data_IF_324092240195
#
_entry.id   IF_324092240195
#
_cell.length_a   1.000
_cell.length_b   1.000
_cell.length_c   1.000
_cell.angle_alpha   90.00
_cell.angle_beta   90.00
_cell.angle_gamma   90.00
#
_symmetry.space_group_name_H-M   'P 1'
#
loop_
_entity.id
_entity.type
_entity.pdbx_description
1 polymer ?
#
# COMPACT_ATOMS: atom_id res chain seq x y z
N UNK A 1 53.13 -57.94 36.15
CA UNK A 1 52.31 -57.10 35.95
C UNK A 1 52.60 -55.76 35.21
N UNK A 2 51.46 -55.96 34.18
CA UNK A 2 51.43 -55.22 33.30
C UNK A 2 50.50 -54.01 32.97
N UNK A 3 50.37 -52.87 33.28
CA UNK A 3 49.40 -51.47 33.76
C UNK A 3 49.59 -51.05 31.82
N UNK A 4 48.12 -51.12 31.55
CA UNK A 4 47.80 -50.84 29.83
C UNK A 4 47.12 -49.31 30.92
N UNK A 5 47.73 -48.48 30.31
CA UNK A 5 47.12 -46.81 29.92
C UNK A 5 46.32 -47.02 28.95
N UNK A 6 44.94 -46.36 28.62
CA UNK A 6 44.07 -46.22 27.68
C UNK A 6 44.21 -44.80 28.02
N UNK A 7 44.65 -44.01 26.36
CA UNK A 7 44.38 -43.00 26.33
C UNK A 7 43.42 -41.78 26.03
N UNK A 8 42.24 -41.28 26.46
CA UNK A 8 41.10 -40.93 25.83
C UNK A 8 41.72 -39.66 25.28
N UNK A 9 41.49 -39.43 23.70
CA UNK A 9 41.57 -39.04 23.05
C UNK A 9 40.21 -37.86 22.32
N UNK A 10 40.38 -36.63 23.35
CA UNK A 10 39.00 -35.61 23.03
C UNK A 10 39.63 -35.36 22.14
N UNK A 11 38.80 -35.36 21.15
CA UNK A 11 38.71 -34.08 20.09
C UNK A 11 37.79 -32.99 20.59
N UNK A 12 38.11 -32.19 20.32
CA UNK A 12 37.81 -30.58 20.28
C UNK A 12 37.50 -30.35 19.13
N UNK A 13 36.28 -30.55 18.45
CA UNK A 13 35.21 -30.27 17.37
C UNK A 13 35.67 -28.11 17.68
N UNK A 14 35.88 -27.82 16.64
CA UNK A 14 35.39 -26.43 17.00
C UNK A 14 33.97 -26.04 16.46
N UNK A 15 33.30 -25.85 17.00
CA UNK A 15 32.26 -25.46 16.63
C UNK A 15 32.46 -23.73 15.83
N UNK A 16 32.55 -24.32 14.39
CA UNK A 16 32.65 -23.64 13.25
C UNK A 16 31.51 -22.62 13.07
N UNK A 17 30.66 -21.77 14.12
CA UNK A 17 29.75 -21.15 14.37
C UNK A 17 29.89 -20.87 12.67
N UNK A 18 28.38 -21.40 12.15
CA UNK A 18 28.16 -20.84 10.92
C UNK A 18 28.09 -19.04 10.41
N UNK A 19 28.34 -19.02 9.63
CA UNK A 19 27.98 -17.28 9.10
C UNK A 19 26.85 -17.22 9.62
N UNK A 20 25.82 -16.69 10.18
CA UNK A 20 24.64 -15.86 10.51
C UNK A 20 24.28 -15.93 8.59
N UNK A 21 23.50 -16.97 8.21
CA UNK A 21 23.24 -16.29 6.82
C UNK A 21 22.31 -14.74 6.69
N UNK A 22 23.22 -13.97 6.19
CA UNK A 22 22.46 -12.46 5.30
C UNK A 22 21.00 -12.90 5.07
N UNK A 23 20.15 -12.25 5.95
CA UNK A 23 18.67 -12.38 5.67
C UNK A 23 18.61 -11.89 3.98
N UNK A 24 17.60 -12.88 3.20
CA UNK A 24 17.69 -12.87 1.87
C UNK A 24 16.30 -11.52 1.86
N UNK A 25 16.63 -10.10 1.49
CA UNK A 25 15.44 -9.50 1.52
C UNK A 25 15.12 -9.31 0.19
N UNK A 26 15.54 -9.76 -0.60
CA UNK A 26 14.73 -10.47 -2.35
C UNK A 26 15.65 -10.24 -2.83
N UNK A 27 16.18 -10.50 -4.30
CA UNK A 27 17.00 -10.20 -5.54
C UNK A 27 16.39 -8.57 -5.71
N UNK A 28 17.50 -8.10 -6.61
CA UNK A 28 16.98 -6.79 -7.27
C UNK A 28 16.49 -7.46 -8.40
N UNK A 29 15.73 -6.26 -8.61
CA UNK A 29 14.73 -6.02 -10.05
C UNK A 29 15.47 -5.36 -10.75
N UNK A 30 14.93 -5.75 -12.50
CA UNK A 30 15.21 -5.34 -13.22
C UNK A 30 14.68 -3.57 -13.17
N UNK A 31 14.55 -2.68 -13.99
CA UNK A 31 13.24 -1.58 -14.15
C UNK A 31 12.18 -1.84 -14.72
N UNK A 32 12.68 -2.79 -16.24
CA UNK A 32 11.10 -3.20 -16.49
C UNK A 32 10.37 -4.10 -15.57
N UNK A 33 10.87 -4.99 -14.86
CA UNK A 33 9.92 -5.22 -14.10
C UNK A 33 9.42 -4.63 -13.10
N UNK A 34 10.03 -3.77 -12.43
CA UNK A 34 8.83 -2.29 -11.91
C UNK A 34 8.03 -1.62 -12.88
N UNK A 35 8.51 -1.22 -13.50
CA UNK A 35 7.35 -0.79 -14.70
C UNK A 35 6.35 -1.35 -14.96
N UNK A 36 6.40 -2.75 -15.21
CA UNK A 36 5.82 -3.25 -15.68
C UNK A 36 4.36 -3.21 -14.31
N UNK A 37 5.31 -3.43 -12.92
CA UNK A 37 4.22 -3.68 -11.91
C UNK A 37 3.49 -2.49 -11.43
N UNK A 38 4.16 -1.36 -11.92
CA UNK A 38 3.85 0.23 -11.55
C UNK A 38 2.75 0.27 -12.10
N UNK A 39 2.70 -0.20 -13.65
CA UNK A 39 1.43 -0.15 -14.47
C UNK A 39 0.42 -0.66 -14.36
N UNK A 40 0.89 -2.25 -14.19
CA UNK A 40 -0.32 -3.10 -13.59
C UNK A 40 -1.34 -2.62 -11.68
N UNK A 41 -0.81 -2.11 -11.12
CA UNK A 41 -1.22 -1.48 -9.72
C UNK A 41 -1.76 -0.17 -10.28
N UNK A 42 -1.16 0.54 -11.25
CA UNK A 42 -2.19 1.78 -11.54
C UNK A 42 -3.05 1.18 -12.87
N UNK A 43 -3.31 0.17 -13.06
CA UNK A 43 -4.40 -0.14 -13.86
C UNK A 43 -5.59 -0.90 -12.92
N UNK A 44 -5.04 -1.54 -12.07
CA UNK A 44 -5.55 -1.84 -10.63
C UNK A 44 -6.29 -0.63 -9.89
N UNK A 45 -5.63 0.27 -9.35
CA UNK A 45 -5.87 1.33 -8.69
C UNK A 45 -6.96 1.86 -9.20
N UNK A 46 -6.53 1.88 -10.59
CA UNK A 46 -7.83 2.84 -11.68
C UNK A 46 -9.70 2.19 -11.39
N UNK A 47 -9.51 1.10 -11.53
CA UNK A 47 -10.60 0.39 -11.06
C UNK A 47 -11.66 0.47 -9.79
N UNK A 48 -10.63 0.84 -8.50
CA UNK A 48 -11.17 0.65 -7.55
C UNK A 48 -11.65 2.09 -6.79
N UNK A 49 -12.76 1.99 -6.13
CA UNK A 49 -13.52 2.69 -5.31
C UNK A 49 -13.30 2.63 -4.25
N UNK A 50 -14.10 3.65 -2.82
CA UNK A 50 -14.08 3.07 -1.45
C UNK A 50 -14.44 4.65 -0.94
N UNK A 51 -15.12 4.22 0.07
CA UNK A 51 -15.71 5.22 0.83
C UNK A 51 -15.17 5.42 2.55
N UNK A 52 -15.09 5.96 3.11
CA UNK A 52 -15.72 7.61 2.84
C UNK A 52 -14.92 8.14 1.85
N UNK A 53 -15.99 9.57 1.30
CA UNK A 53 -15.29 10.52 0.66
C UNK A 53 -13.92 11.36 0.87
N UNK A 54 -13.18 10.76 2.25
CA UNK A 54 -12.13 11.63 2.59
C UNK A 54 -10.85 10.25 2.93
N UNK A 55 -11.31 9.48 2.41
CA UNK A 55 -10.48 8.23 2.66
C UNK A 55 -9.38 7.82 1.70
N UNK A 56 -8.09 7.15 1.97
CA UNK A 56 -7.22 6.29 1.34
C UNK A 56 -7.57 4.86 0.92
N UNK A 57 -7.56 5.03 -0.44
CA UNK A 57 -7.10 3.07 -0.53
C UNK A 57 -5.56 2.76 -1.03
N UNK A 58 -5.29 1.79 0.00
CA UNK A 58 -3.73 1.27 -0.30
C UNK A 58 -3.98 -0.12 -0.69
N UNK A 59 -3.11 -0.16 -2.09
CA UNK A 59 -2.82 -0.93 -2.59
C UNK A 59 -1.27 -2.11 -2.72
N UNK A 60 -1.18 -3.36 -2.85
CA UNK A 60 0.03 -4.07 -3.62
C UNK A 60 -0.14 -5.32 -4.00
N UNK A 61 0.68 -5.65 -4.73
CA UNK A 61 0.89 -7.48 -4.98
C UNK A 61 1.17 -8.45 -3.63
N UNK A 62 0.58 -9.40 -3.36
CA UNK A 62 0.67 -10.31 -2.32
C UNK A 62 0.92 -11.64 -2.98
N UNK A 63 1.05 -12.12 -4.03
CA UNK A 63 1.27 -13.29 -4.64
C UNK A 63 3.10 -12.97 -5.71
N UNK A 64 3.79 -13.81 -5.82
CA UNK A 64 4.64 -13.87 -6.28
C UNK A 64 4.53 -14.45 -8.57
N UNK A 65 3.29 -15.63 -7.82
CA UNK A 65 2.25 -15.47 -9.25
C UNK A 65 1.63 -14.59 -10.23
N UNK A 66 1.47 -13.29 -9.54
CA UNK A 66 0.44 -12.87 -10.23
C UNK A 66 -0.75 -12.96 -9.46
N UNK A 67 -2.37 -12.53 -9.70
CA UNK A 67 -3.30 -13.00 -9.43
C UNK A 67 -3.73 -12.68 -8.02
N UNK A 68 -3.38 -11.94 -7.24
CA UNK A 68 -3.47 -11.90 -5.70
C UNK A 68 -3.14 -10.89 -5.34
N UNK A 69 -3.79 -10.05 -4.89
CA UNK A 69 -3.74 -8.31 -4.30
C UNK A 69 -4.22 -8.49 -2.52
N UNK A 70 -3.05 -7.26 -2.48
CA UNK A 70 -4.59 -6.97 -0.92
C UNK A 70 -4.38 -5.79 -0.95
N UNK A 71 -5.06 -4.78 0.15
CA UNK A 71 -5.12 -3.64 0.06
C UNK A 71 -6.10 -3.53 1.60
N UNK A 72 -6.25 -1.56 1.75
CA UNK A 72 -6.76 -1.71 3.14
C UNK A 72 -7.14 -0.41 2.86
N UNK A 73 -8.81 0.03 2.92
CA UNK A 73 -9.21 0.99 3.22
C UNK A 73 -8.90 2.30 4.37
N UNK A 74 -8.75 3.42 4.13
CA UNK A 74 -8.81 3.83 5.45
C UNK A 74 -9.55 5.07 5.49
N UNK A 75 -10.26 5.65 6.55
CA UNK A 75 -11.14 7.00 6.37
C UNK A 75 -10.61 8.41 6.63
N UNK A 76 -9.13 8.29 6.69
CA UNK A 76 -7.74 9.27 6.82
C UNK A 76 -8.29 10.24 7.44
N UNK A 77 -9.13 10.55 8.79
CA UNK A 77 -9.18 11.73 8.95
C UNK A 77 -8.29 12.35 10.17
N UNK A 78 -7.64 12.95 9.26
CA UNK A 78 -6.17 13.99 9.67
C UNK A 78 -7.22 15.11 9.20
N UNK A 79 -6.86 15.87 10.62
CA UNK A 79 -7.18 17.50 10.39
C UNK A 79 -6.54 18.55 11.95
N UNK A 80 -6.58 19.17 12.46
CA UNK A 80 -6.30 20.52 13.57
C UNK A 80 -7.17 20.57 14.36
N UNK A 81 -7.15 19.66 15.13
CA UNK A 81 -8.42 20.02 16.59
C UNK A 81 -7.21 21.07 17.16
N UNK A 82 -8.61 21.05 19.13
CA UNK A 82 -7.81 22.36 19.55
C UNK A 82 -7.21 22.40 20.08
N UNK A 83 -6.16 21.20 20.22
CA UNK A 83 -4.52 21.35 20.68
C UNK A 83 -3.70 20.31 19.31
N UNK A 84 -3.79 21.25 18.13
CA UNK A 84 -2.98 20.83 17.43
C UNK A 84 -2.98 19.89 16.11
N UNK A 85 -2.69 19.11 15.65
CA UNK A 85 -2.64 18.32 14.45
C UNK A 85 -3.46 16.67 15.06
N UNK A 86 -4.56 16.21 14.70
CA UNK A 86 -4.70 15.10 15.00
C UNK A 86 -5.39 14.17 13.97
N UNK A 87 -5.36 12.39 14.33
CA UNK A 87 -5.52 11.54 13.63
C UNK A 87 -6.41 10.32 14.33
N UNK A 88 -7.85 10.38 14.15
CA UNK A 88 -8.41 9.30 13.71
C UNK A 88 -8.93 8.46 12.37
N UNK A 89 -8.76 7.07 12.90
CA UNK A 89 -9.40 6.37 11.27
C UNK A 89 -10.38 5.12 11.86
N UNK A 90 -10.92 4.65 11.18
CA UNK A 90 -11.42 3.48 10.54
C UNK A 90 -10.59 2.99 9.37
N UNK A 91 -10.54 1.69 9.29
CA UNK A 91 -10.04 0.43 8.53
C UNK A 91 -10.92 -0.52 7.49
N UNK A 92 -10.84 -0.72 6.68
CA UNK A 92 -11.66 -2.03 6.02
C UNK A 92 -10.12 -2.74 4.87
N UNK A 93 -9.90 -3.78 5.59
CA UNK A 93 -8.61 -4.42 5.10
C UNK A 93 -9.09 -5.94 4.29
N UNK A 94 -8.48 -6.03 3.10
CA UNK A 94 -8.97 -7.45 1.73
C UNK A 94 -8.07 -7.59 1.12
N UNK A 95 -8.34 -8.62 0.61
CA UNK A 95 -7.94 -9.51 -0.37
C UNK A 95 -8.82 -9.38 -1.27
N UNK A 96 -8.10 -9.52 -2.82
CA UNK A 96 -8.60 -9.38 -4.15
C UNK A 96 -8.03 -10.65 -4.95
N UNK A 97 -8.63 -11.83 -5.46
CA UNK A 97 -8.18 -12.34 -5.81
C UNK A 97 -8.35 -12.96 -7.13
N UNK A 98 -7.64 -13.22 -8.41
CA UNK A 98 -7.82 -12.91 -9.82
C UNK A 98 -7.48 -14.43 -9.96
N UNK A 99 -8.56 -15.18 -10.58
CA UNK A 99 -8.29 -16.50 -11.08
C UNK A 99 -8.61 -16.59 -12.93
N UNK A 100 -7.65 -16.87 -13.34
CA UNK A 100 -7.41 -17.57 -14.74
C UNK A 100 -9.05 -18.74 -14.91
N UNK A 101 -10.02 -18.13 -15.34
CA UNK A 101 -11.07 -19.77 -14.75
C UNK A 101 -10.64 -20.86 -15.93
N UNK A 102 -11.58 -21.79 -15.03
CA UNK A 102 -11.21 -22.71 -15.35
C UNK A 102 -12.99 -23.14 -15.62
N UNK A 103 -13.24 -23.41 -16.80
CA UNK A 103 -14.54 -23.70 -17.40
C UNK A 103 -14.24 -25.33 -17.43
N UNK A 104 -15.66 -26.19 -16.23
CA UNK A 104 -15.89 -27.43 -16.01
C UNK A 104 -16.93 -27.90 -16.86
N UNK A 105 -17.66 -27.16 -17.42
CA UNK A 105 -18.89 -27.47 -17.76
C UNK A 105 -19.40 -27.32 -19.63
N UNK A 106 -18.43 -26.26 -20.45
CA UNK A 106 -18.52 -26.74 -21.48
C UNK A 106 -17.16 -25.91 -21.92
N UNK A 107 -16.77 -26.88 -22.73
CA UNK A 107 -14.83 -26.98 -23.31
C UNK A 107 -14.72 -26.03 -24.36
N UNK A 108 -16.10 -25.87 -24.92
CA UNK A 108 -16.11 -24.92 -26.26
C UNK A 108 -16.29 -23.45 -25.65
N UNK A 109 -16.52 -22.82 -24.86
CA UNK A 109 -16.47 -21.60 -24.29
C UNK A 109 -15.27 -21.55 -23.63
N UNK A 110 -15.01 -20.39 -24.19
CA UNK A 110 -13.62 -19.37 -23.88
C UNK A 110 -13.71 -19.43 -22.05
N UNK A 111 -13.02 -19.56 -21.13
CA UNK A 111 -12.76 -19.55 -19.84
C UNK A 111 -13.06 -17.70 -19.31
N UNK A 112 -14.17 -17.54 -18.62
CA UNK A 112 -14.67 -16.20 -18.19
C UNK A 112 -13.65 -15.52 -16.74
N UNK A 113 -12.27 -15.23 -16.89
CA UNK A 113 -12.01 -14.74 -15.66
C UNK A 113 -13.07 -14.13 -14.66
N UNK A 114 -12.68 -14.64 -13.38
CA UNK A 114 -12.56 -14.75 -11.96
C UNK A 114 -12.10 -13.74 -11.09
N UNK A 115 -12.89 -12.59 -10.61
CA UNK A 115 -12.59 -11.94 -9.31
C UNK A 115 -13.27 -12.71 -8.10
N UNK A 116 -12.73 -12.46 -7.14
CA UNK A 116 -12.80 -12.84 -5.68
C UNK A 116 -12.27 -11.38 -4.41
N UNK A 117 -13.33 -10.79 -4.06
CA UNK A 117 -13.19 -10.06 -3.10
C UNK A 117 -13.45 -9.90 -1.53
N UNK A 118 -12.36 -10.20 -0.80
CA UNK A 118 -12.82 -10.76 0.33
C UNK A 118 -12.23 -10.02 1.58
N UNK A 119 -13.32 -9.55 2.53
CA UNK A 119 -12.75 -8.97 3.65
C UNK A 119 -12.20 -9.73 4.60
N UNK A 120 -10.89 -8.78 5.50
CA UNK A 120 -10.19 -9.38 6.43
C UNK A 120 -10.67 -9.19 7.33
N UNK A 121 -11.07 -9.84 8.16
CA UNK A 121 -12.26 -9.59 9.18
C UNK A 121 -10.84 -8.88 10.34
N UNK A 122 -10.14 -9.68 10.68
CA UNK A 122 -9.07 -9.42 12.06
C UNK A 122 -8.07 -8.35 11.83
N UNK A 123 -8.44 -7.20 10.28
CA UNK A 123 -7.47 -6.54 9.97
C UNK A 123 -8.62 -5.02 10.18
N UNK A 124 -9.92 -5.38 10.18
CA UNK A 124 -10.58 -4.17 9.54
C UNK A 124 -11.52 -3.65 10.85
N UNK A 125 -11.97 -2.75 10.84
CA UNK A 125 -13.05 -2.30 12.46
C UNK A 125 -14.29 -2.67 11.67
N UNK A 126 -15.14 -3.62 12.31
CA UNK A 126 -16.46 -3.78 11.89
C UNK A 126 -17.39 -3.94 12.91
N UNK A 127 -17.97 -3.02 12.63
CA UNK A 127 -19.55 -3.05 13.24
C UNK A 127 -19.32 -1.35 14.00
N UNK A 128 -18.35 -0.55 14.15
CA UNK A 128 -17.79 0.05 14.75
C UNK A 128 -19.19 1.26 14.83
N UNK A 129 -19.90 1.72 16.37
CA UNK A 129 -20.93 2.47 16.47
C UNK A 129 -20.34 3.95 16.55
N UNK A 130 -19.08 4.09 16.09
CA UNK A 130 -18.55 5.56 16.17
C UNK A 130 -17.91 5.74 14.90
N UNK A 131 -17.79 4.73 13.71
CA UNK A 131 -17.01 4.70 12.54
C UNK A 131 -17.84 4.78 11.38
N UNK A 132 -17.84 5.50 10.11
CA UNK A 132 -18.86 5.42 9.27
C UNK A 132 -18.79 4.78 8.61
N UNK A 133 -19.76 4.19 8.15
CA UNK A 133 -20.20 3.36 6.61
C UNK A 133 -18.72 3.12 5.84
N UNK A 134 -17.75 1.75 5.79
CA UNK A 134 -16.69 1.94 5.28
C UNK A 134 -16.98 0.76 3.70
N UNK A 135 -16.89 1.35 2.75
CA UNK A 135 -16.96 0.20 1.80
C UNK A 135 -16.05 -0.07 0.49
N UNK A 136 -15.51 -1.01 -0.22
CA UNK A 136 -14.69 -0.50 -1.02
C UNK A 136 -15.16 -1.66 -2.31
N UNK A 137 -15.01 -0.95 -3.49
CA UNK A 137 -15.81 -1.61 -4.83
C UNK A 137 -14.62 -2.11 -5.78
N UNK A 138 -14.88 -3.09 -6.55
CA UNK A 138 -13.24 -3.30 -7.80
C UNK A 138 -14.72 -3.06 -9.16
N UNK A 139 -14.79 -2.52 -10.09
CA UNK A 139 -15.23 -2.42 -11.75
C UNK A 139 -14.76 -3.71 -12.33
N UNK A 140 -15.44 -4.87 -12.25
CA UNK A 140 -15.65 -5.28 -13.24
C UNK A 140 -15.68 -5.22 -14.64
N UNK A 141 -16.12 -4.07 -15.25
CA UNK A 141 -16.27 -3.53 -16.53
C UNK A 141 -15.36 -3.78 -17.58
N UNK A 142 -15.55 -4.11 -18.64
CA UNK A 142 -14.51 -4.41 -19.97
C UNK A 142 -13.86 -2.62 -19.67
N UNK A 143 -13.97 -1.89 -19.59
CA UNK A 143 -13.25 -0.51 -19.37
C UNK A 143 -13.86 -0.19 -18.85
N UNK A 144 -13.30 1.32 -17.93
CA UNK A 144 -13.43 2.10 -16.79
C UNK A 144 -13.15 3.22 -17.84
N UNK A 145 -14.34 3.85 -18.31
CA UNK A 145 -14.24 5.48 -18.31
C UNK A 145 -14.07 6.20 -16.88
N UNK A 146 -14.73 6.22 -15.89
CA UNK A 146 -14.76 6.88 -15.49
C UNK A 146 -14.62 6.24 -13.19
N UNK A 147 -13.29 6.22 -13.53
CA UNK A 147 -13.15 5.64 -11.91
C UNK A 147 -14.15 5.67 -10.34
N UNK A 148 -14.56 7.02 -10.73
CA UNK A 148 -15.53 7.09 -9.35
C UNK A 148 -16.76 7.08 -9.75
N UNK A 149 -17.34 5.92 -10.99
CA UNK A 149 -19.07 5.49 -10.70
C UNK A 149 -18.74 4.15 -11.42
N UNK A 150 -18.33 2.98 -10.54
CA UNK A 150 -18.16 2.00 -11.16
C UNK A 150 -19.70 1.31 -11.70
N UNK A 151 -19.43 0.54 -12.86
CA UNK A 151 -20.90 0.17 -13.81
C UNK A 151 -21.13 -1.30 -13.48
N UNK A 152 -20.07 -2.31 -12.77
CA UNK A 152 -20.32 -3.67 -12.66
C UNK A 152 -19.19 -3.70 -11.11
N UNK A 153 -19.91 -3.46 -9.85
CA UNK A 153 -18.64 -3.39 -8.93
C UNK A 153 -18.65 -4.59 -8.00
N UNK A 154 -18.05 -5.19 -7.67
CA UNK A 154 -17.49 -6.42 -6.64
C UNK A 154 -17.66 -5.14 -5.38
N UNK A 155 -18.99 -5.43 -4.49
CA UNK A 155 -18.68 -4.70 -3.04
C UNK A 155 -18.32 -5.77 -1.65
N UNK A 156 -17.23 -4.94 -0.86
CA UNK A 156 -17.19 -5.33 0.39
C UNK A 156 -17.25 -4.28 1.14
N UNK A 157 -17.59 -4.64 2.58
CA UNK A 157 -18.19 -3.46 3.60
C UNK A 157 -17.49 -3.86 4.68
N UNK A 158 -17.25 -2.61 5.91
CA UNK A 158 -17.00 -2.85 7.29
C UNK A 158 -18.25 -3.47 8.24
N UNK A 159 -19.51 -4.10 7.93
CA UNK A 159 -20.58 -4.36 8.25
C UNK A 159 -20.48 -5.97 8.39
N UNK A 160 -20.59 -6.11 9.76
CA UNK A 160 -20.90 -7.57 10.09
C UNK A 160 -22.06 -8.88 9.15
N UNK A 161 -22.74 -8.33 8.26
CA UNK A 161 -23.81 -8.78 7.72
C UNK A 161 -23.33 -9.68 6.96
N UNK A 162 -24.86 -10.71 6.60
CA UNK A 162 -24.14 -12.23 5.70
C UNK A 162 -23.88 -11.07 4.47
N UNK A 163 -23.13 -11.78 3.27
CA UNK A 163 -22.95 -10.99 1.98
C UNK A 163 -22.39 -9.69 2.19
N UNK A 164 -21.66 -9.14 3.26
CA UNK A 164 -20.83 -7.86 2.91
C UNK A 164 -19.40 -8.25 3.76
N UNK A 165 -18.84 -9.33 3.26
CA UNK A 165 -17.75 -10.16 3.58
C UNK A 165 -17.06 -10.24 2.11
N UNK A 166 -18.11 -10.21 1.84
CA UNK A 166 -17.61 -11.21 0.27
C UNK A 166 -18.24 -10.89 -1.05
N UNK A 167 -17.54 -10.78 -2.27
CA UNK A 167 -18.27 -10.64 -3.51
C UNK A 167 -17.44 -11.16 -4.69
N UNK A 168 -17.81 -11.86 -5.11
CA UNK A 168 -17.43 -12.82 -6.47
C UNK A 168 -17.92 -12.48 -7.97
N UNK A 169 -17.45 -12.30 -8.93
CA UNK A 169 -18.06 -12.23 -10.25
C UNK A 169 -17.02 -12.63 -11.18
N UNK A 170 -17.56 -12.43 -12.78
CA UNK A 170 -16.86 -13.03 -13.93
C UNK A 170 -16.60 -11.86 -14.90
N UNK A 171 -15.11 -11.41 -15.46
CA UNK A 171 -15.01 -10.21 -16.01
C UNK A 171 -14.45 -10.32 -17.20
N UNK A 172 -14.67 -10.34 -18.77
CA UNK A 172 -13.39 -10.17 -19.70
C UNK A 172 -12.44 -8.99 -19.37
N UNK A 173 -12.77 -8.12 -18.68
CA UNK A 173 -11.70 -6.70 -18.79
C UNK A 173 -10.69 -7.03 -17.80
N UNK A 174 -10.39 -7.90 -16.91
CA UNK A 174 -9.16 -8.07 -16.41
C UNK A 174 -8.04 -8.81 -16.94
N UNK A 175 -8.74 -9.50 -17.83
CA UNK A 175 -7.46 -9.88 -19.12
C UNK A 175 -6.90 -9.17 -19.90
N UNK A 176 -7.52 -8.31 -19.69
CA UNK A 176 -6.91 -6.77 -21.05
C UNK A 176 -5.99 -5.80 -19.94
N UNK A 177 -6.48 -5.85 -18.71
CA UNK A 177 -5.70 -5.59 -17.91
C UNK A 177 -3.95 -6.01 -17.50
N UNK A 178 -3.90 -7.55 -17.91
CA UNK A 178 -2.74 -8.46 -17.30
C UNK A 178 -2.77 -8.72 -15.50
N UNK A 179 -3.90 -8.62 -15.04
CA UNK A 179 -3.77 -8.78 -13.80
C UNK A 179 -3.49 -10.63 -13.13
N UNK A 180 -3.32 -11.04 -14.19
CA UNK A 180 -3.27 -12.69 -13.96
C UNK A 180 -1.90 -13.05 -13.63
N UNK A 181 -0.72 -12.38 -14.47
CA UNK A 181 0.85 -12.66 -15.17
C UNK A 181 1.51 -11.96 -13.90
N UNK A 182 2.65 -12.75 -13.59
CA UNK A 182 3.01 -11.50 -12.81
C UNK A 182 4.39 -10.80 -13.33
N UNK A 183 4.62 -9.72 -13.04
CA UNK A 183 5.61 -8.68 -13.83
C UNK A 183 6.95 -9.75 -13.22
N UNK A 184 6.85 -10.06 -12.17
CA UNK A 184 8.48 -10.56 -11.78
C UNK A 184 8.19 -11.94 -10.60
N UNK A 185 8.72 -12.84 -10.47
CA UNK A 185 8.38 -13.81 -9.68
C UNK A 185 9.01 -13.57 -7.98
N UNK A 186 9.68 -12.46 -7.73
CA UNK A 186 10.34 -12.08 -6.78
C UNK A 186 8.98 -11.42 -5.67
N UNK A 187 8.31 -11.80 -5.05
CA UNK A 187 7.69 -11.63 -3.75
C UNK A 187 8.27 -11.87 -2.25
N UNK A 188 9.30 -11.24 -1.45
CA UNK A 188 9.74 -11.92 -0.46
C UNK A 188 8.70 -11.57 0.94
N UNK A 189 8.70 -12.63 1.45
CA UNK A 189 8.10 -12.79 3.22
C UNK A 189 8.45 -10.98 3.92
N UNK A 190 9.65 -10.64 2.98
CA UNK A 190 9.85 -9.15 3.88
C UNK A 190 9.21 -8.16 3.02
N UNK A 191 8.99 -8.72 1.64
CA UNK A 191 8.03 -7.07 1.14
C UNK A 191 6.38 -7.59 1.86
N UNK A 192 6.03 -8.47 1.87
CA UNK A 192 4.80 -9.03 2.47
C UNK A 192 4.48 -8.48 3.86
N UNK A 193 5.55 -8.21 4.91
CA UNK A 193 5.61 -7.44 5.94
C UNK A 193 5.49 -6.33 5.93
N UNK A 194 6.35 -5.68 4.73
CA UNK A 194 7.08 -3.84 4.85
C UNK A 194 5.16 -3.28 4.08
N UNK A 195 4.67 -4.18 3.16
CA UNK A 195 3.40 -3.17 2.42
C UNK A 195 2.65 -2.65 3.61
N UNK A 196 2.02 -3.86 4.17
CA UNK A 196 0.51 -3.47 5.38
C UNK A 196 1.06 -2.37 6.47
N UNK A 197 2.94 -2.38 6.85
CA UNK A 197 3.36 -1.48 7.67
C UNK A 197 3.17 0.00 6.73
N UNK A 198 3.33 -0.07 5.69
CA UNK A 198 3.69 1.10 4.49
C UNK A 198 1.75 1.46 4.69
N UNK A 199 0.95 0.54 4.45
CA UNK A 199 -0.34 0.63 4.74
C UNK A 199 -0.93 1.55 5.44
N UNK A 200 0.19 1.45 6.76
CA UNK A 200 -0.45 1.60 8.15
C UNK A 200 -0.09 2.80 8.74
N UNK A 201 1.57 3.56 8.18
CA UNK A 201 1.95 4.18 8.51
C UNK A 201 1.80 5.69 7.79
N UNK A 202 1.73 5.37 6.33
CA UNK A 202 1.71 6.34 5.40
C UNK A 202 -0.16 6.97 5.01
N UNK A 203 0.52 8.40 5.58
CA UNK A 203 -1.12 9.40 5.52
C UNK A 203 -0.81 10.40 4.32
N UNK A 204 -1.55 10.58 3.44
CA UNK A 204 -1.34 11.68 2.86
C UNK A 204 -2.45 12.62 3.06
N UNK A 205 -2.34 13.65 3.24
CA UNK A 205 -3.81 14.47 3.51
C UNK A 205 -3.26 16.17 3.08
N UNK A 206 -4.27 16.82 2.46
CA UNK A 206 -4.93 18.19 2.32
C UNK A 206 -4.79 19.05 3.14
N UNK A 207 -5.55 18.45 4.14
CA UNK A 207 -6.08 19.29 5.33
C UNK A 207 -4.77 20.15 6.38
N UNK A 208 -3.48 18.87 5.98
CA UNK A 208 -2.36 19.18 7.20
C UNK A 208 -1.64 19.95 6.17
N UNK A 209 -2.03 20.20 4.56
CA UNK A 209 -0.88 21.44 3.82
C UNK A 209 -0.46 22.50 4.66
N UNK A 210 0.82 22.99 4.71
CA UNK A 210 1.12 24.17 5.25
C UNK A 210 1.80 24.87 4.20
N UNK A 211 1.52 26.05 4.35
CA UNK A 211 0.31 27.16 5.30
C UNK A 211 -0.62 26.93 4.82
N UNK A 212 -1.46 26.90 3.64
CA UNK A 212 -2.43 26.83 3.40
C UNK A 212 -3.49 25.33 3.04
N UNK A 213 -3.98 24.74 4.46
CA UNK A 213 -4.91 23.52 4.70
C UNK A 213 -6.11 23.82 4.08
N UNK A 214 -6.36 23.20 2.89
CA UNK A 214 -7.25 22.52 1.84
C UNK A 214 -8.03 21.41 2.73
N UNK A 215 -8.86 21.46 3.26
CA UNK A 215 -10.03 19.93 3.70
C UNK A 215 -10.91 19.73 2.49
N UNK A 216 -10.43 19.98 1.73
CA UNK A 216 -11.52 19.19 0.17
C UNK A 216 -11.95 17.68 0.52
N UNK A 217 -12.81 17.20 -0.57
CA UNK A 217 -13.39 16.10 -0.57
C UNK A 217 -12.07 15.07 -1.35
N UNK A 218 -10.61 15.21 -1.14
CA UNK A 218 -9.75 14.63 -2.10
C UNK A 218 -10.04 12.70 -1.38
N UNK A 219 -9.84 12.54 -2.59
CA UNK A 219 -10.25 10.69 -2.94
C UNK A 219 -8.36 10.33 -2.81
N UNK A 220 -7.24 9.60 -2.36
CA UNK A 220 -6.00 9.36 -2.44
C UNK A 220 -6.52 7.57 -2.86
N UNK A 221 -5.89 7.52 -3.84
CA UNK A 221 -5.58 5.92 -3.83
C UNK A 221 -3.84 5.61 -4.20
N UNK A 222 -3.44 4.74 -3.17
CA UNK A 222 -2.15 4.85 -3.40
C UNK A 222 -1.18 2.90 -3.26
N UNK A 223 -0.51 2.88 -4.21
CA UNK A 223 0.19 2.02 -4.70
C UNK A 223 1.67 1.82 -3.98
N UNK A 224 1.81 0.66 -3.15
CA UNK A 224 2.50 0.12 -3.23
C UNK A 224 4.00 -1.20 -3.86
N UNK A 225 4.77 -1.14 -4.63
CA UNK A 225 5.92 -1.95 -4.64
C UNK A 225 7.55 -2.08 -4.68
N UNK A 226 7.68 -2.85 -5.04
CA UNK A 226 9.48 -3.10 -4.57
C UNK A 226 9.67 -1.79 -5.78
N UNK A 227 11.61 -0.98 -5.26
CA UNK A 227 12.28 -0.43 -6.21
C UNK A 227 13.39 -1.87 -6.82
N UNK A 228 14.02 -1.21 -7.21
CA UNK A 228 15.24 -1.78 -8.43
C UNK A 228 16.15 -2.34 -7.49
N UNK A 229 16.31 -2.21 -6.24
CA UNK A 229 17.27 -2.34 -5.19
C UNK A 229 16.53 -3.06 -3.98
N UNK A 230 17.25 -3.79 -3.54
CA UNK A 230 16.89 -4.49 -1.96
C UNK A 230 16.52 -3.60 -0.95
N UNK A 231 15.39 -3.59 -0.42
CA UNK A 231 15.15 -2.97 0.56
C UNK A 231 14.86 -1.63 0.50
N UNK A 232 14.11 -0.99 -1.30
CA UNK A 232 13.88 0.62 -1.87
C UNK A 232 12.48 -0.12 -2.27
N UNK A 233 11.73 0.37 -1.69
CA UNK A 233 10.20 0.64 -2.40
C UNK A 233 9.61 2.01 -3.46
N UNK A 234 8.87 1.58 -4.18
CA UNK A 234 8.08 2.42 -4.23
C UNK A 234 6.87 2.68 -3.91
N UNK A 235 5.80 4.36 -4.08
CA UNK A 235 4.56 4.25 -3.78
C UNK A 235 4.61 5.45 -4.87
N UNK A 236 3.52 5.41 -5.49
CA UNK A 236 2.07 6.19 -5.95
C UNK A 236 1.01 6.63 -5.91
N UNK A 237 1.01 7.25 -5.46
CA UNK A 237 -0.12 8.13 -4.52
C UNK A 237 -1.31 9.27 -5.97
N UNK A 238 -1.98 8.98 -6.39
CA UNK A 238 -3.17 8.84 -7.20
C UNK A 238 -3.96 9.69 -6.51
N UNK A 239 -4.34 11.11 -6.80
CA UNK A 239 -5.18 12.26 -6.59
C UNK A 239 -6.15 12.21 -7.45
N UNK A 240 -7.57 11.81 -6.88
CA UNK A 240 -8.78 11.93 -7.77
C UNK A 240 -9.74 13.67 -7.19
N UNK A 241 -9.82 14.12 -8.26
CA UNK A 241 -10.57 14.92 -8.10
C UNK A 241 -11.91 15.06 -9.15
N UNK A 242 -13.06 15.45 -8.72
CA UNK A 242 -14.21 15.08 -9.28
C UNK A 242 -15.08 16.56 -9.72
N UNK A 243 -14.61 17.38 -10.75
CA UNK A 243 -15.45 18.60 -10.90
C UNK A 243 -17.01 18.34 -11.58
N UNK A 244 -18.09 19.02 -11.33
CA UNK A 244 -19.08 19.32 -11.78
C UNK A 244 -19.40 20.77 -12.07
N UNK A 245 -19.43 20.83 -13.15
CA UNK A 245 -20.41 22.12 -14.00
C UNK A 245 -21.64 22.15 -14.08
N UNK A 246 -22.27 23.52 -13.83
CA UNK A 246 -23.51 23.67 -13.38
C UNK A 246 -24.71 23.36 -14.64
N UNK A 247 -24.08 22.50 -16.13
CA UNK A 247 -24.56 21.87 -16.68
C UNK A 247 -25.07 20.33 -16.46
N UNK A 248 -24.88 20.09 -15.41
CA UNK A 248 -24.31 18.81 -14.68
C UNK A 248 -23.43 17.77 -15.74
N UNK A 249 -22.99 18.65 -16.10
CA UNK A 249 -21.49 18.12 -16.75
C UNK A 249 -20.64 17.33 -15.16
N UNK A 250 -19.89 16.33 -15.79
CA UNK A 250 -19.10 16.13 -14.35
C UNK A 250 -17.53 15.60 -14.98
N UNK A 251 -16.64 16.27 -14.64
CA UNK A 251 -15.30 15.74 -15.47
C UNK A 251 -14.65 15.11 -14.19
N UNK A 252 -13.85 13.86 -14.30
CA UNK A 252 -12.84 13.36 -13.54
C UNK A 252 -11.36 13.55 -13.81
N UNK A 253 -10.39 13.92 -12.95
CA UNK A 253 -9.00 14.49 -13.18
C UNK A 253 -8.05 13.56 -12.12
N UNK A 254 -7.42 12.74 -12.92
CA UNK A 254 -6.08 11.55 -11.83
C UNK A 254 -5.07 12.87 -12.18
N UNK A 255 -4.40 13.19 -11.51
CA UNK A 255 -3.15 13.25 -10.71
C UNK A 255 -2.15 12.56 -9.81
N UNK A 256 -0.75 11.93 -10.97
CA UNK A 256 -0.03 11.16 -10.05
C UNK A 256 1.50 11.66 -9.04
N UNK A 257 1.79 11.24 -8.55
CA UNK A 257 2.74 11.62 -7.52
C UNK A 257 3.72 10.47 -7.21
N UNK A 258 4.96 10.24 -7.81
CA UNK A 258 5.50 9.24 -7.43
C UNK A 258 6.98 9.02 -6.52
N UNK A 259 6.99 8.20 -5.48
CA UNK A 259 8.01 8.50 -4.06
C UNK A 259 8.81 6.67 -4.38
N UNK A 260 10.28 7.31 -3.87
CA UNK A 260 10.74 6.42 -3.53
C UNK A 260 11.30 5.71 -2.00
N UNK A 261 11.04 4.92 -1.40
CA UNK A 261 11.49 5.06 0.18
C UNK A 261 12.88 3.80 0.53
N UNK A 262 13.16 4.26 0.68
CA UNK A 262 14.47 3.30 1.13
C UNK A 262 14.30 2.95 3.22
N UNK A 263 14.48 1.49 3.18
CA UNK A 263 14.56 0.67 4.58
C UNK A 263 15.77 0.39 4.98
N UNK A 264 16.03 0.80 5.89
CA UNK A 264 16.95 0.37 6.82
C UNK A 264 16.81 -0.92 7.59
N UNK A 265 17.61 -1.98 8.15
CA UNK A 265 17.31 -2.81 8.96
C UNK A 265 18.88 -3.13 9.68
N UNK A 266 18.32 -3.95 10.97
CA UNK A 266 19.24 -4.03 11.85
C UNK A 266 19.82 -6.10 11.61
N UNK A 267 20.96 -6.29 12.18
CA UNK A 267 21.30 -8.08 11.60
C UNK A 267 19.76 -9.04 11.83
N UNK A 268 19.08 -8.80 12.58
CA UNK A 268 17.73 -9.11 13.02
C UNK A 268 16.79 -9.24 12.20
N UNK A 269 16.87 -8.11 11.01
CA UNK A 269 15.84 -7.60 10.14
C UNK A 269 14.94 -7.19 10.67
N UNK A 270 14.92 -5.99 11.87
CA UNK A 270 14.27 -4.98 12.36
C UNK A 270 14.35 -3.69 11.88
N UNK A 271 13.21 -3.19 11.54
CA UNK A 271 13.38 -2.19 11.24
C UNK A 271 13.95 -0.89 11.72
N UNK A 272 15.04 -0.01 11.31
CA UNK A 272 15.26 0.62 11.75
C UNK A 272 15.46 2.61 11.69
N UNK A 273 15.76 2.80 10.34
CA UNK A 273 15.62 3.98 9.20
C UNK A 273 15.62 4.01 8.62
N UNK A 274 15.35 5.07 7.63
CA UNK A 274 15.18 4.95 5.63
C UNK A 274 14.97 6.55 5.72
N UNK A 275 14.43 6.50 4.66
CA UNK A 275 13.77 7.90 4.00
C UNK A 275 12.55 7.47 3.02
N UNK A 276 12.10 8.98 2.98
CA UNK A 276 11.33 8.82 1.80
C UNK A 276 11.05 9.93 0.90
N UNK A 277 11.11 10.02 -0.16
CA UNK A 277 11.26 10.74 -1.65
C UNK A 277 10.14 11.03 -2.27
N UNK A 278 10.13 12.38 -2.92
CA UNK A 278 9.35 12.54 -3.59
C UNK A 278 10.17 12.63 -5.42
N UNK A 279 9.66 11.71 -6.22
CA UNK A 279 10.28 11.64 -7.89
C UNK A 279 10.26 12.72 -8.30
N UNK A 280 11.39 12.68 -9.50
CA UNK A 280 11.18 14.26 -10.55
C UNK A 280 9.98 13.78 -11.57
N UNK A 281 9.70 15.07 -11.69
CA UNK A 281 8.21 15.23 -12.99
C UNK A 281 9.03 14.50 -14.33
N UNK A 282 7.55 13.73 -14.97
CA UNK A 282 7.88 12.87 -16.01
C UNK A 282 8.31 14.24 -17.16
N UNK A 283 8.86 13.60 -18.18
CA UNK A 283 9.24 14.78 -19.56
C UNK A 283 7.58 14.22 -20.25
N UNK A 284 7.42 13.13 -20.09
CA UNK A 284 5.98 12.53 -21.09
C UNK A 284 5.49 12.15 -20.00
N UNK A 285 4.28 12.52 -19.24
CA UNK A 285 3.67 12.06 -18.28
C UNK A 285 2.24 10.79 -18.92
N UNK A 286 2.01 11.08 -20.34
CA UNK A 286 1.49 9.81 -20.93
C UNK A 286 1.61 8.46 -20.89
N UNK A 287 3.09 8.58 -21.05
CA UNK A 287 4.03 7.48 -21.73
C UNK A 287 4.68 6.79 -20.40
N UNK A 288 4.92 7.56 -19.51
CA UNK A 288 6.22 7.77 -18.63
C UNK A 288 5.40 7.42 -17.34
N UNK A 289 6.27 5.79 -16.50
CA UNK A 289 6.20 5.78 -15.13
C UNK A 289 7.17 5.56 -14.46
N UNK A 290 7.43 5.66 -13.09
CA UNK A 290 8.54 5.85 -12.04
C UNK A 290 8.79 7.29 -11.96
N UNK A 291 7.88 8.51 -12.58
CA UNK A 291 8.22 9.50 -12.08
C UNK A 291 6.44 10.52 -11.94
N UNK A 292 6.64 11.44 -11.14
CA UNK A 292 5.33 12.27 -11.55
C UNK A 292 5.12 12.72 -12.30
N UNK A 293 3.79 13.06 -12.23
CA UNK A 293 3.46 14.11 -13.66
C UNK A 293 2.88 14.95 -13.27
N UNK A 294 3.22 16.13 -13.84
CA UNK A 294 2.94 17.03 -13.96
C UNK A 294 1.68 17.90 -13.20
N UNK A 295 1.51 18.12 -12.16
CA UNK A 295 0.30 18.43 -11.45
C UNK A 295 0.76 19.19 -10.58
N UNK A 296 -0.42 20.36 -10.02
CA UNK A 296 -0.15 20.95 -9.08
C UNK A 296 -0.05 20.00 -7.52
N UNK A 297 0.50 19.02 -6.79
CA UNK A 297 0.11 18.30 -5.67
C UNK A 297 -0.53 19.58 -4.81
N UNK A 298 -1.30 19.32 -3.83
CA UNK A 298 -2.06 20.17 -2.95
C UNK A 298 -1.95 19.57 -1.67
N UNK A 299 -1.72 18.36 -0.90
CA UNK A 299 -1.72 17.61 0.72
C UNK A 299 -0.01 17.48 0.81
N UNK A 300 -0.21 17.07 2.39
CA UNK A 300 1.08 16.62 2.91
C UNK A 300 1.23 15.00 2.47
N UNK A 301 1.84 14.72 2.76
CA UNK A 301 2.44 13.14 3.23
C UNK A 301 3.00 12.77 4.41
N UNK A 302 2.48 12.31 5.90
CA UNK A 302 2.76 11.61 6.58
C UNK A 302 3.11 10.04 6.79
N UNK A 303 4.18 9.92 7.74
CA UNK A 303 4.77 8.68 7.66
C UNK A 303 4.05 8.74 9.42
N UNK A 304 3.48 8.29 10.37
CA UNK A 304 3.18 7.97 11.32
C UNK A 304 3.09 6.67 11.79
N UNK A 305 3.05 7.00 13.08
CA UNK A 305 2.92 5.27 14.21
C UNK A 305 1.34 4.85 13.75
N UNK A 306 1.54 3.37 13.41
CA UNK A 306 0.36 2.98 13.25
C UNK A 306 -0.66 3.24 14.44
N UNK A 307 -1.93 2.70 14.49
CA UNK A 307 -2.90 3.31 15.08
C UNK A 307 -3.56 2.28 15.31
N UNK A 308 -4.43 2.04 16.46
CA UNK A 308 -5.17 0.89 16.38
C UNK A 308 -6.25 1.57 16.23
N UNK A 309 -6.99 0.93 14.49
CA UNK A 309 -8.06 2.09 14.18
C UNK A 309 -9.56 1.83 15.04
N UNK A 310 -9.92 2.93 15.10
CA UNK A 310 -11.38 2.79 15.89
C UNK A 310 -11.06 2.67 17.40
N UNK A 311 -10.54 2.83 17.59
CA UNK A 311 -10.03 2.72 19.34
C UNK A 311 -9.16 3.86 19.81
N UNK A 312 -7.83 3.78 19.13
CA UNK A 312 -7.25 4.77 20.03
C UNK A 312 -6.68 6.10 18.88
N UNK A 313 -6.49 7.25 19.20
CA UNK A 313 -6.32 8.69 18.77
C UNK A 313 -4.86 8.83 19.07
N UNK A 314 -4.63 9.28 18.30
CA UNK A 314 -2.77 10.26 17.67
C UNK A 314 -3.19 12.41 17.58
N UNK A 315 -2.07 12.72 18.57
CA UNK A 315 -1.99 13.73 18.52
C UNK A 315 -0.90 14.53 18.31
N UNK A 316 -0.23 16.01 18.61
CA UNK A 316 1.02 16.89 18.08
C UNK A 316 1.83 15.89 18.12
N UNK A 317 2.47 15.11 19.20
CA UNK A 317 3.54 14.64 19.63
C UNK A 317 3.59 13.44 19.10
N UNK A 318 2.48 12.18 18.71
CA UNK A 318 3.37 11.77 17.20
C UNK A 318 3.33 12.09 15.72
N UNK A 319 2.83 13.32 15.42
CA UNK A 319 3.08 14.54 14.50
C UNK A 319 4.56 14.65 14.22
N UNK A 320 5.10 15.26 15.59
CA UNK A 320 6.02 15.74 15.51
C UNK A 320 7.48 14.83 15.12
N UNK A 321 7.21 13.94 15.92
CA UNK A 321 8.11 12.46 15.54
C UNK A 321 7.84 12.06 13.90
N UNK A 322 6.97 12.46 13.23
CA UNK A 322 6.91 11.75 11.85
C UNK A 322 7.74 11.86 10.82
N UNK A 323 7.73 10.85 10.09
CA UNK A 323 8.60 12.06 8.69
C UNK A 323 7.48 12.69 7.75
N UNK A 324 8.04 13.47 7.21
CA UNK A 324 6.91 14.81 6.76
C UNK A 324 7.40 15.06 5.38
N UNK A 325 6.61 15.03 4.41
CA UNK A 325 6.53 15.80 3.40
C UNK A 325 5.14 16.92 3.19
N UNK A 326 6.02 18.10 2.68
CA UNK A 326 4.88 19.03 2.38
C UNK A 326 4.91 19.15 0.55
N UNK A 327 3.74 18.61 -0.09
CA UNK A 327 3.96 18.70 -1.72
C UNK A 327 3.01 19.99 -1.91
N UNK A 328 3.08 21.09 -2.59
CA UNK A 328 3.05 22.53 -3.20
C UNK A 328 3.22 21.68 -4.88
N UNK A 329 2.94 23.02 -5.66
CA UNK A 329 2.98 23.16 -7.09
C UNK A 329 4.33 23.63 -7.22
N UNK A 330 5.13 23.15 -8.38
CA UNK A 330 6.45 23.17 -8.97
C UNK A 330 7.06 25.03 -8.60
N UNK A 331 8.10 24.74 -7.50
CA UNK A 331 8.58 26.25 -7.36
C UNK A 331 8.25 27.16 -6.02
N UNK A 332 7.13 26.14 -5.44
CA UNK A 332 6.69 26.40 -4.41
C UNK A 332 7.84 26.38 -2.89
N UNK A 333 8.30 27.49 -2.27
CA UNK A 333 9.46 27.77 -0.96
C UNK A 333 8.69 26.86 -0.37
N UNK A 334 7.49 25.81 0.24
CA UNK A 334 6.93 25.39 1.39
C UNK A 334 6.56 23.93 0.74
N UNK A 335 7.71 23.64 -0.53
CA UNK A 335 7.75 22.22 -1.01
C UNK A 335 8.83 21.11 -0.18
N UNK A 336 8.28 20.58 0.46
CA UNK A 336 9.73 19.40 0.88
C UNK A 336 9.47 18.05 1.07
N UNK A 337 10.07 17.80 -0.39
CA UNK A 337 10.11 16.62 -1.06
C UNK A 337 10.47 15.62 -0.47
N UNK A 338 11.63 15.58 0.85
CA UNK A 338 12.43 14.87 1.16
C UNK A 338 12.28 14.70 2.71
N UNK A 339 12.07 13.49 3.40
CA UNK A 339 12.66 13.66 4.54
C UNK A 339 13.15 12.15 4.95
N UNK A 340 13.72 12.12 6.25
CA UNK A 340 14.05 10.30 7.43
C UNK A 340 13.23 9.74 8.07
N UNK A 341 12.98 8.86 8.32
CA UNK A 341 11.69 8.35 8.61
C UNK A 341 12.70 7.20 9.76
N UNK A 342 12.16 7.52 11.03
CA UNK A 342 13.05 6.28 12.00
C UNK A 342 11.98 5.57 12.65
N UNK A 343 11.82 4.50 11.46
CA UNK A 343 10.95 2.94 12.07
C UNK A 343 11.53 2.33 13.36
N UNK A 344 12.31 2.79 13.98
CA UNK A 344 12.45 2.36 15.61
C UNK A 344 11.89 2.95 16.26
N UNK A 345 11.54 4.07 16.09
CA UNK A 345 11.08 5.19 17.28
C UNK A 345 9.46 4.67 17.04
N UNK A 346 8.64 4.77 15.73
CA UNK A 346 7.73 4.68 15.24
C UNK A 346 6.74 3.43 15.36
N UNK A 347 7.46 2.20 15.56
CA UNK A 347 7.26 0.92 15.63
C UNK A 347 7.40 0.52 16.83
N UNK A 348 7.81 1.26 17.74
CA UNK A 348 8.40 0.67 19.27
C UNK A 348 7.72 0.00 20.02
N UNK A 349 6.33 0.36 19.98
CA UNK A 349 5.18 -0.41 20.73
C UNK A 349 4.38 -1.19 19.47
N UNK A 350 4.57 -1.89 18.79
CA UNK A 350 3.90 -2.63 17.96
C UNK A 350 4.73 -3.52 18.08
N UNK A 351 4.07 -5.08 17.64
CA UNK A 351 4.52 -6.44 17.14
C UNK A 351 5.16 -6.29 15.74
N UNK A 352 5.15 -4.89 15.24
CA UNK A 352 6.02 -4.98 13.88
C UNK A 352 6.94 -4.92 13.23
N UNK A 353 7.95 -4.78 14.45
CA UNK A 353 9.35 -4.27 15.02
C UNK A 353 9.72 -6.01 15.16
N UNK A 354 9.18 -7.49 15.10
CA UNK A 354 9.90 -8.35 15.70
C UNK A 354 11.20 -9.15 14.70
N UNK A 355 11.23 -8.05 13.78
CA UNK A 355 12.54 -9.11 12.86
C UNK A 355 11.77 -10.15 11.90
N UNK A 356 12.30 -10.92 11.25
CA UNK A 356 12.13 -11.76 10.28
C UNK A 356 12.59 -13.33 11.35
N UNK A 357 13.17 -13.16 12.10
CA UNK A 357 13.46 -14.64 13.01
C UNK A 357 12.51 -14.44 14.40
N UNK A 358 11.96 -15.10 14.97
CA UNK A 358 11.01 -15.54 15.84
C UNK A 358 11.57 -16.04 17.06
#
# INVERSE_FOLDING_TARGET
>A
MTTRQTLLLILLLPLLGAPAAAQPFGRPLTLAQVECEERQLERLQHRMMASPRRGSVFLWRAAAAGGAYRGLVSTNDLGRGGQGRAREESQLAFDLLFKPAENFLDPRRQPLPQATFVRRDGESNLNSTRDPWIWARIDLAAVVEDPTRPTQPLTITNQRNDGYAHDDGAARGFAADDFFSACHGDVSDFDLRIFPILARTVRPSPCLLEPLPHCGGTRFRVVFFRGTEPLTYRMNIYEYLVSCYDDGHCEYGEARTAFVLKIQVDDRGRLTGGDIQVLPLCTDASTQVGCSTSGSPNYAVYVLPPLRPGIDHQGEAEFERAGHLNLEHEGSPYTVGYDTVNWADLLRDTAWNGGLVP
#
